data_IF_553418275499
#
_entry.id   IF_553418275499
#
_cell.length_a   1.000
_cell.length_b   1.000
_cell.length_c   1.000
_cell.angle_alpha   90.00
_cell.angle_beta   90.00
_cell.angle_gamma   90.00
#
_symmetry.space_group_name_H-M   'P 1'
#
loop_
_entity.id
_entity.type
_entity.pdbx_description
1 polymer ?
#
# COMPACT_ATOMS: atom_id res chain seq x y z
N UNK A 1 41.31 -11.89 -0.93
CA UNK A 1 41.96 -10.98 -1.92
C UNK A 1 40.60 -10.56 -2.04
N UNK A 2 39.72 -9.16 -2.47
CA UNK A 2 38.83 -8.87 -2.47
C UNK A 2 39.28 -8.08 -3.82
N UNK A 3 38.40 -8.80 -4.94
CA UNK A 3 38.35 -8.46 -6.20
C UNK A 3 38.51 -7.02 -6.40
N UNK A 4 38.84 -6.13 -7.23
CA UNK A 4 38.24 -4.82 -7.24
C UNK A 4 37.17 -4.60 -8.51
N UNK A 5 36.71 -3.62 -8.05
CA UNK A 5 34.76 -3.00 -9.05
C UNK A 5 35.69 -3.33 -9.79
N UNK A 6 36.44 -2.96 -10.75
CA UNK A 6 36.36 -2.86 -12.51
C UNK A 6 36.39 -4.37 -12.84
N UNK A 7 37.21 -5.11 -11.64
CA UNK A 7 37.38 -6.74 -12.29
C UNK A 7 36.15 -7.38 -12.44
N UNK A 8 35.55 -7.14 -11.12
CA UNK A 8 34.33 -7.85 -11.60
C UNK A 8 33.13 -7.01 -12.75
N UNK A 9 33.38 -5.82 -12.64
CA UNK A 9 32.57 -5.35 -13.74
C UNK A 9 32.55 -5.96 -15.17
N UNK A 10 34.39 -5.90 -15.69
CA UNK A 10 34.55 -6.86 -16.73
C UNK A 10 34.03 -8.31 -16.62
N UNK A 11 34.33 -9.20 -15.47
CA UNK A 11 33.50 -10.27 -15.46
C UNK A 11 32.14 -10.22 -15.75
N UNK A 12 31.15 -9.43 -15.06
CA UNK A 12 29.75 -9.31 -15.73
C UNK A 12 29.78 -8.95 -17.33
N UNK A 13 30.12 -8.38 -17.87
CA UNK A 13 30.20 -7.31 -19.29
C UNK A 13 30.64 -8.64 -20.25
N UNK A 14 31.36 -9.72 -19.68
CA UNK A 14 32.39 -10.80 -20.30
C UNK A 14 31.08 -12.06 -20.52
N UNK A 15 30.38 -11.88 -19.10
CA UNK A 15 29.30 -12.74 -18.66
C UNK A 15 27.68 -12.86 -20.01
N UNK A 16 27.76 -12.16 -20.82
CA UNK A 16 27.02 -11.72 -21.87
C UNK A 16 25.73 -11.82 -21.08
N UNK A 17 25.63 -11.20 -20.03
CA UNK A 17 24.14 -11.24 -19.54
C UNK A 17 23.03 -10.24 -19.90
N UNK A 18 21.90 -11.01 -20.61
CA UNK A 18 21.07 -10.07 -20.90
C UNK A 18 19.76 -10.17 -19.78
N UNK A 19 19.96 -8.92 -18.68
CA UNK A 19 18.79 -9.21 -17.34
C UNK A 19 18.06 -7.67 -18.02
N UNK A 20 16.97 -7.71 -18.06
CA UNK A 20 15.60 -6.58 -18.01
C UNK A 20 15.63 -5.88 -16.27
N UNK A 21 16.57 -5.24 -15.87
CA UNK A 21 16.01 -4.93 -14.27
C UNK A 21 15.16 -3.71 -14.36
N UNK A 22 14.16 -3.28 -15.82
CA UNK A 22 13.26 -1.84 -15.33
C UNK A 22 12.14 -2.02 -15.09
N UNK A 23 11.93 -3.13 -15.05
CA UNK A 23 10.55 -3.74 -13.79
C UNK A 23 10.78 -4.86 -12.84
N UNK A 24 10.18 -5.43 -12.07
CA UNK A 24 9.66 -6.63 -11.15
C UNK A 24 8.98 -7.11 -11.89
N UNK A 25 9.31 -8.39 -12.62
CA UNK A 25 7.79 -9.33 -12.59
C UNK A 25 8.10 -10.64 -12.24
N UNK A 26 6.82 -11.26 -11.87
CA UNK A 26 6.94 -12.68 -11.79
C UNK A 26 7.70 -13.38 -13.06
N UNK A 27 8.67 -14.27 -13.07
CA UNK A 27 9.11 -15.28 -13.91
C UNK A 27 8.05 -16.14 -14.50
N UNK A 28 8.37 -16.96 -15.89
CA UNK A 28 7.46 -18.04 -16.06
C UNK A 28 7.14 -18.91 -14.92
N UNK A 29 8.07 -19.88 -14.39
CA UNK A 29 7.56 -20.65 -13.20
C UNK A 29 7.15 -20.50 -11.87
N UNK A 30 6.79 -18.77 -11.57
CA UNK A 30 6.57 -18.20 -10.54
C UNK A 30 4.50 -18.30 -11.30
N UNK A 31 4.64 -17.82 -12.31
CA UNK A 31 2.83 -17.69 -12.71
C UNK A 31 2.44 -19.26 -13.12
N UNK A 32 3.04 -19.87 -13.57
CA UNK A 32 3.02 -21.40 -13.53
C UNK A 32 2.29 -21.96 -12.11
N UNK A 33 2.89 -21.54 -10.95
CA UNK A 33 2.22 -21.83 -9.73
C UNK A 33 0.43 -21.38 -9.88
N UNK A 34 0.11 -20.23 -10.53
CA UNK A 34 -1.40 -20.00 -10.33
C UNK A 34 -1.95 -21.12 -11.74
N UNK A 35 -1.52 -21.65 -12.59
CA UNK A 35 -2.44 -22.09 -13.89
C UNK A 35 -3.23 -23.30 -13.09
N UNK A 36 -3.44 -23.45 -12.22
CA UNK A 36 -4.24 -24.36 -10.97
C UNK A 36 -5.66 -23.94 -11.10
N UNK A 37 -5.45 -22.52 -10.88
CA UNK A 37 -6.71 -21.70 -10.85
C UNK A 37 -7.69 -21.71 -12.07
N UNK A 38 -7.67 -22.14 -13.28
CA UNK A 38 -8.22 -21.92 -14.20
C UNK A 38 -9.56 -22.33 -14.00
N UNK A 39 -9.34 -23.83 -13.76
CA UNK A 39 -10.45 -24.55 -13.94
C UNK A 39 -11.55 -24.69 -12.17
N UNK A 40 -10.89 -24.17 -11.14
CA UNK A 40 -11.39 -23.92 -10.42
C UNK A 40 -12.91 -22.95 -10.44
N UNK A 41 -13.26 -22.48 -11.15
CA UNK A 41 -14.85 -22.28 -11.52
C UNK A 41 -15.60 -22.95 -11.88
N UNK A 42 -15.96 -24.05 -11.29
CA UNK A 42 -16.42 -25.45 -11.92
C UNK A 42 -17.98 -25.39 -11.61
N UNK A 43 -19.01 -24.39 -12.07
CA UNK A 43 -20.20 -25.16 -12.78
C UNK A 43 -21.15 -24.37 -11.15
N UNK A 44 -20.73 -24.38 -9.84
CA UNK A 44 -21.24 -23.71 -8.83
C UNK A 44 -20.63 -22.41 -8.88
N UNK A 45 -22.09 -21.32 -9.31
CA UNK A 45 -21.57 -19.87 -9.36
C UNK A 45 -22.34 -19.00 -8.01
N UNK A 46 -22.88 -19.87 -7.04
CA UNK A 46 -24.01 -19.44 -5.80
C UNK A 46 -22.37 -19.18 -4.88
N UNK A 47 -22.21 -17.94 -4.01
CA UNK A 47 -22.09 -17.46 -2.85
C UNK A 47 -22.45 -18.02 -1.77
N UNK A 48 -21.19 -17.99 -0.78
CA UNK A 48 -22.06 -18.89 0.85
C UNK A 48 -23.36 -18.25 1.18
N UNK A 49 -23.81 -16.77 0.78
CA UNK A 49 -25.01 -16.51 1.37
C UNK A 49 -26.15 -16.71 -0.08
N UNK A 50 -26.16 -17.18 -0.99
CA UNK A 50 -26.85 -18.03 -1.84
C UNK A 50 -27.52 -17.40 -3.19
N UNK A 51 -26.21 -16.20 -3.05
CA UNK A 51 -26.64 -15.61 -4.77
C UNK A 51 -25.54 -16.01 -5.66
N UNK A 52 -26.49 -15.99 -6.59
CA UNK A 52 -25.68 -16.34 -7.76
C UNK A 52 -24.89 -15.47 -8.35
N UNK A 53 -23.85 -15.54 -8.48
CA UNK A 53 -22.79 -14.41 -8.65
C UNK A 53 -22.34 -14.03 -10.60
N UNK A 54 -23.13 -14.37 -11.13
CA UNK A 54 -23.55 -14.16 -12.78
C UNK A 54 -24.20 -12.70 -12.74
N UNK A 55 -24.79 -12.80 -11.59
CA UNK A 55 -26.25 -11.88 -11.57
C UNK A 55 -25.95 -10.52 -11.41
N UNK A 56 -26.37 -9.27 -10.88
CA UNK A 56 -25.92 -8.15 -10.12
C UNK A 56 -25.39 -8.79 -8.69
N UNK A 57 -24.21 -7.88 -8.65
CA UNK A 57 -23.81 -8.23 -6.95
C UNK A 57 -23.67 -7.04 -6.19
N UNK A 58 -23.26 -7.57 -4.85
CA UNK A 58 -23.30 -6.45 -3.68
C UNK A 58 -22.26 -5.43 -4.29
N UNK A 59 -22.39 -4.32 -3.40
CA UNK A 59 -21.62 -2.59 -3.80
C UNK A 59 -20.05 -3.48 -2.85
N UNK A 60 -20.17 -4.32 -2.42
CA UNK A 60 -18.90 -4.53 -1.01
C UNK A 60 -18.14 -5.57 -2.01
N UNK A 61 -18.33 -6.29 -2.91
CA UNK A 61 -18.03 -7.78 -3.22
C UNK A 61 -18.83 -9.38 -2.54
N UNK A 62 -18.06 -9.92 -3.28
CA UNK A 62 -19.11 -11.29 -2.62
C UNK A 62 -18.16 -11.61 -1.08
N UNK A 63 -19.17 -12.25 -0.46
CA UNK A 63 -18.22 -12.48 1.08
C UNK A 63 -17.46 -13.16 1.17
N UNK A 64 -16.97 -14.29 0.04
CA UNK A 64 -15.32 -15.11 -0.07
C UNK A 64 -14.67 -14.37 -0.40
N UNK A 65 -14.44 -13.03 -1.15
CA UNK A 65 -13.03 -12.48 -1.48
C UNK A 65 -13.08 -11.27 -0.23
N UNK A 66 -13.96 -10.96 0.66
CA UNK A 66 -13.90 -10.12 1.61
C UNK A 66 -13.32 -10.87 2.44
N UNK A 67 -14.17 -12.04 2.58
CA UNK A 67 -13.50 -12.90 3.78
C UNK A 67 -11.73 -13.31 3.88
N UNK A 68 -11.20 -13.93 2.29
CA UNK A 68 -9.76 -13.63 1.75
C UNK A 68 -9.20 -12.45 2.01
N UNK A 69 -9.93 -11.37 1.68
CA UNK A 69 -8.80 -10.26 1.70
C UNK A 69 -9.07 -9.68 3.48
N UNK A 70 -10.46 -10.27 4.66
CA UNK A 70 -9.39 -9.97 5.58
C UNK A 70 -8.85 -10.75 6.36
N UNK A 71 -8.40 -12.28 5.50
CA UNK A 71 -6.82 -13.22 6.09
C UNK A 71 -5.98 -12.71 5.66
N UNK A 72 -5.81 -11.88 4.28
CA UNK A 72 -4.61 -11.28 4.00
C UNK A 72 -4.09 -9.94 4.80
N UNK A 73 -5.20 -8.96 5.09
CA UNK A 73 -4.71 -8.38 5.83
C UNK A 73 -5.00 -8.11 6.94
N UNK A 74 -5.50 -9.09 8.37
CA UNK A 74 -5.56 -8.94 9.31
C UNK A 74 -6.85 -8.08 9.73
N UNK A 75 -7.82 -8.11 9.46
CA UNK A 75 -9.07 -7.53 9.26
C UNK A 75 -10.36 -8.18 9.39
N UNK A 76 -11.42 -7.71 10.24
CA UNK A 76 -12.50 -8.20 9.94
C UNK A 76 -13.22 -8.00 8.56
N UNK A 77 -13.37 -9.16 7.51
CA UNK A 77 -13.80 -8.96 6.53
C UNK A 77 -15.54 -7.84 6.67
N UNK A 78 -16.08 -7.93 7.49
CA UNK A 78 -17.00 -6.75 7.49
C UNK A 78 -16.56 -4.91 7.24
N UNK A 79 -15.11 -5.21 7.32
CA UNK A 79 -14.39 -3.94 7.01
C UNK A 79 -13.57 -3.70 5.35
N UNK A 80 -13.68 -5.20 4.91
CA UNK A 80 -13.76 -5.42 3.31
C UNK A 80 -14.47 -4.73 2.65
N UNK A 81 -13.96 -4.12 1.40
CA UNK A 81 -14.68 -3.94 0.55
C UNK A 81 -13.60 -4.26 -0.93
N UNK A 82 -14.35 -5.95 -1.61
CA UNK A 82 -13.19 -6.08 -2.51
C UNK A 82 -13.77 -5.29 -3.96
N UNK A 83 -12.86 -4.19 -4.68
CA UNK A 83 -12.70 -3.30 -5.49
C UNK A 83 -12.30 -4.35 -6.73
N UNK A 84 -11.99 -3.26 -7.90
CA UNK A 84 -11.22 -4.24 -9.28
C UNK A 84 -9.80 -4.23 -9.05
N UNK A 85 -9.34 -5.05 -10.25
CA UNK A 85 -8.09 -5.71 -10.02
C UNK A 85 -6.44 -4.30 -10.14
N UNK A 86 -6.81 -2.97 -9.94
CA UNK A 86 -5.89 -2.29 -9.49
C UNK A 86 -6.09 -1.50 -8.31
N UNK A 87 -5.29 -1.71 -7.02
CA UNK A 87 -5.42 -0.61 -5.94
C UNK A 87 -4.63 0.83 -6.48
N UNK A 88 -4.25 0.97 -7.29
CA UNK A 88 -4.15 2.43 -7.63
C UNK A 88 -5.29 3.15 -8.08
N UNK A 89 -6.41 2.22 -8.83
CA UNK A 89 -7.68 2.93 -9.43
C UNK A 89 -7.91 3.36 -7.65
N UNK A 90 -8.04 2.25 -6.96
CA UNK A 90 -9.41 2.88 -5.83
C UNK A 90 -8.66 3.63 -4.86
N UNK A 91 -7.34 3.73 -5.02
CA UNK A 91 -6.60 5.03 -3.80
C UNK A 91 -6.77 6.26 -4.63
N UNK A 92 -6.95 6.71 -6.14
CA UNK A 92 -7.19 7.49 -6.94
C UNK A 92 -8.49 8.01 -6.54
N UNK A 93 -9.64 6.92 -6.87
CA UNK A 93 -11.12 7.14 -6.53
C UNK A 93 -11.08 7.72 -4.90
N UNK A 94 -10.68 7.16 -4.15
CA UNK A 94 -11.11 7.28 -2.93
C UNK A 94 -10.23 9.29 -2.68
N UNK A 95 -8.98 9.21 -3.06
CA UNK A 95 -8.46 10.39 -2.97
C UNK A 95 -9.44 11.98 -3.43
N UNK A 96 -10.49 11.54 -4.46
CA UNK A 96 -11.07 11.87 -5.31
C UNK A 96 -12.31 12.55 -4.50
N UNK A 97 -13.25 11.48 -3.58
CA UNK A 97 -14.08 11.68 -3.22
C UNK A 97 -13.65 12.13 -1.92
N UNK A 98 -12.56 12.52 -1.39
CA UNK A 98 -11.86 13.08 0.07
C UNK A 98 -11.97 14.35 -0.37
N UNK A 99 -11.18 14.89 -1.45
CA UNK A 99 -10.84 15.75 -2.25
C UNK A 99 -12.20 16.69 -2.46
N UNK A 100 -12.53 16.47 -2.70
CA UNK A 100 -14.68 17.21 -3.26
C UNK A 100 -15.23 17.05 -1.67
N UNK A 101 -15.21 16.48 -0.04
CA UNK A 101 -15.31 16.96 0.79
C UNK A 101 -14.45 17.67 1.66
N UNK A 102 -13.29 17.77 1.41
CA UNK A 102 -12.44 18.84 1.69
C UNK A 102 -12.49 20.38 0.92
N UNK A 103 -12.99 20.41 0.02
CA UNK A 103 -13.09 21.77 -1.00
C UNK A 103 -14.24 21.71 -0.68
N UNK A 104 -15.35 20.92 -0.24
CA UNK A 104 -16.80 21.49 0.48
C UNK A 104 -16.65 22.24 0.80
N UNK A 105 -15.51 22.33 2.05
CA UNK A 105 -15.97 23.11 3.06
C UNK A 105 -14.50 24.43 3.29
N UNK A 106 -13.56 24.18 2.21
CA UNK A 106 -12.94 25.38 2.21
C UNK A 106 -12.24 25.49 0.70
N UNK A 107 -12.98 26.02 -0.31
CA UNK A 107 -12.88 25.47 -1.73
C UNK A 107 -11.53 26.62 -2.32
N UNK A 108 -10.72 27.41 -1.87
CA UNK A 108 -9.73 27.82 -2.40
C UNK A 108 -8.44 27.13 -0.85
N UNK A 109 -9.17 26.64 -0.65
CA UNK A 109 -7.61 25.84 0.83
C UNK A 109 -6.58 24.71 -0.52
N UNK A 110 -5.62 24.96 -0.73
CA UNK A 110 -4.63 23.87 -1.21
C UNK A 110 -4.56 22.93 -0.26
N UNK A 111 -4.48 21.80 -0.30
CA UNK A 111 -4.17 20.65 0.69
C UNK A 111 -2.55 19.63 0.68
N UNK A 112 -2.07 19.05 1.68
CA UNK A 112 -1.19 18.77 1.55
C UNK A 112 -1.09 17.43 1.81
N UNK A 113 -0.35 16.64 1.19
CA UNK A 113 -0.46 14.81 1.72
C UNK A 113 1.41 14.74 2.12
N UNK A 114 1.93 14.22 3.22
CA UNK A 114 2.95 13.76 3.40
C UNK A 114 3.11 12.48 2.80
N UNK A 115 4.56 13.00 1.47
CA UNK A 115 5.07 11.53 0.58
C UNK A 115 6.62 11.50 1.70
N UNK A 116 6.66 9.59 1.80
CA UNK A 116 7.77 9.11 2.55
C UNK A 116 8.37 8.88 0.86
N UNK A 117 10.00 9.59 1.15
CA UNK A 117 10.74 9.17 0.13
C UNK A 117 12.35 8.87 -0.11
N UNK A 118 12.51 8.02 -0.33
CA UNK A 118 12.64 7.53 -1.54
C UNK A 118 10.72 6.79 -1.64
N UNK A 119 10.27 6.57 -2.56
CA UNK A 119 8.76 6.34 -2.74
C UNK A 119 8.01 5.49 -3.92
N UNK A 120 7.00 5.19 -3.64
CA UNK A 120 6.34 4.56 -4.91
C UNK A 120 5.69 5.83 -5.89
N UNK A 121 6.58 5.67 -6.85
CA UNK A 121 6.27 7.22 -7.82
C UNK A 121 4.62 7.76 -8.01
N UNK A 122 3.85 6.19 -8.42
CA UNK A 122 2.57 6.15 -8.59
C UNK A 122 1.54 7.00 -7.56
N UNK A 123 1.76 6.74 -6.29
CA UNK A 123 0.97 7.52 -5.28
C UNK A 123 1.38 9.32 -5.20
N UNK A 124 2.90 9.68 -5.57
CA UNK A 124 3.48 10.81 -5.90
C UNK A 124 2.30 11.16 -6.89
N UNK A 125 1.74 11.08 -8.41
CA UNK A 125 1.55 11.42 -9.97
C UNK A 125 -0.10 11.17 -9.40
N UNK A 126 -0.57 10.44 -8.84
CA UNK A 126 -2.11 10.49 -8.01
C UNK A 126 -2.51 12.31 -6.99
N UNK A 127 -1.28 12.65 -6.13
CA UNK A 127 -0.99 13.65 -5.86
C UNK A 127 -1.05 14.52 -6.90
N UNK A 128 0.08 15.39 -7.50
CA UNK A 128 0.68 15.98 -8.80
C UNK A 128 -1.01 16.22 -9.61
N UNK A 129 -1.59 15.13 -9.89
CA UNK A 129 -2.93 15.20 -10.68
C UNK A 129 -4.13 15.30 -9.99
N UNK A 130 -4.32 15.24 -8.66
CA UNK A 130 -5.47 15.99 -8.26
C UNK A 130 -5.17 17.37 -7.50
N UNK A 131 -3.91 17.75 -7.26
CA UNK A 131 -3.19 19.35 -7.22
C UNK A 131 -2.89 19.27 -5.46
N UNK A 132 -2.78 17.80 -5.03
CA UNK A 132 -2.75 18.36 -3.40
C UNK A 132 -0.94 18.54 -3.88
N UNK A 133 -0.33 19.17 -3.16
CA UNK A 133 0.80 19.60 -2.47
C UNK A 133 1.68 18.56 -1.72
N UNK A 134 2.52 18.28 -2.23
CA UNK A 134 3.69 16.75 -1.31
C UNK A 134 4.57 17.69 -0.57
N UNK A 135 4.75 17.24 0.45
CA UNK A 135 5.63 17.34 1.80
C UNK A 135 6.32 16.33 1.65
N UNK A 136 7.96 16.17 1.21
CA UNK A 136 8.52 15.09 1.29
C UNK A 136 9.28 14.88 2.48
N UNK A 137 9.52 13.56 3.21
CA UNK A 137 9.57 13.29 4.40
C UNK A 137 10.73 12.14 4.28
N UNK A 138 11.93 12.06 4.34
CA UNK A 138 12.99 10.70 4.61
C UNK A 138 12.51 9.68 5.29
N UNK A 139 13.63 8.23 5.34
CA UNK A 139 13.50 7.32 5.97
C UNK A 139 14.36 7.36 7.37
N UNK A 140 14.26 6.96 8.18
CA UNK A 140 15.26 6.76 8.83
C UNK A 140 15.29 5.02 9.20
N UNK A 141 16.26 4.42 9.87
CA UNK A 141 16.33 2.92 10.39
C UNK A 141 15.13 2.06 10.86
N UNK A 142 14.08 2.74 11.48
CA UNK A 142 13.01 2.48 12.00
C UNK A 142 11.53 2.68 10.60
N UNK A 143 11.88 3.20 9.74
CA UNK A 143 10.65 3.58 8.43
C UNK A 143 10.79 5.25 8.46
N UNK A 144 9.80 5.76 8.48
CA UNK A 144 9.68 7.34 7.54
C UNK A 144 10.20 7.59 9.29
N UNK A 145 10.74 8.66 9.29
CA UNK A 145 11.17 10.12 9.93
C UNK A 145 9.60 10.62 10.70
N UNK A 146 9.30 9.90 11.84
CA UNK A 146 8.13 9.77 12.72
C UNK A 146 8.59 11.29 13.26
N UNK A 147 9.42 11.67 13.76
CA UNK A 147 9.78 12.98 14.69
C UNK A 147 8.93 14.58 13.69
N UNK A 148 9.28 14.48 12.22
CA UNK A 148 9.42 15.26 11.54
C UNK A 148 8.08 15.22 10.98
N UNK A 149 6.98 14.10 10.49
CA UNK A 149 6.01 13.84 10.61
C UNK A 149 5.24 14.32 11.45
N UNK A 150 5.09 13.77 12.69
CA UNK A 150 4.69 14.95 13.57
C UNK A 150 4.46 16.20 13.92
N UNK A 151 5.92 16.74 14.13
CA UNK A 151 5.91 17.94 13.75
C UNK A 151 5.23 18.81 12.88
N UNK A 152 5.00 18.18 11.34
CA UNK A 152 4.18 18.81 10.28
C UNK A 152 3.05 18.35 10.42
N UNK A 153 2.25 17.35 10.90
CA UNK A 153 0.91 17.11 11.32
C UNK A 153 0.18 18.35 12.62
N UNK A 154 1.21 18.93 13.35
CA UNK A 154 1.00 19.41 14.39
C UNK A 154 0.45 20.97 13.94
N UNK A 155 1.90 21.36 13.23
CA UNK A 155 1.95 22.55 12.45
C UNK A 155 0.71 23.27 11.57
N UNK A 156 0.88 22.09 10.47
CA UNK A 156 -0.26 22.44 9.53
C UNK A 156 -1.49 21.84 8.95
N UNK A 157 -2.54 22.47 9.61
CA UNK A 157 -4.02 21.73 9.21
C UNK A 157 -4.67 21.05 7.66
N UNK A 158 -4.03 21.81 6.64
CA UNK A 158 -3.96 21.71 5.55
C UNK A 158 -2.94 20.26 5.24
N UNK A 159 -2.23 19.49 5.74
CA UNK A 159 -1.99 18.36 5.72
C UNK A 159 -3.22 17.41 5.98
N UNK A 160 -3.50 16.50 5.31
CA UNK A 160 -4.91 16.00 4.89
C UNK A 160 -4.24 14.60 4.89
N UNK A 161 -3.28 14.18 4.72
CA UNK A 161 -2.71 12.43 4.66
C UNK A 161 -1.55 12.46 4.58
N UNK A 162 -1.10 10.92 4.36
CA UNK A 162 0.24 10.63 4.14
C UNK A 162 0.22 8.96 3.50
N UNK A 163 1.19 8.78 2.57
CA UNK A 163 1.23 7.81 1.71
C UNK A 163 2.49 6.53 2.39
N UNK A 164 1.87 5.46 2.72
CA UNK A 164 2.41 4.43 3.69
C UNK A 164 2.94 3.32 2.52
N UNK A 165 3.75 2.53 2.63
CA UNK A 165 4.06 1.57 2.12
C UNK A 165 5.21 0.94 3.54
N UNK A 166 3.92 -0.18 4.26
CA UNK A 166 4.72 -0.37 5.69
C UNK A 166 5.87 -1.17 5.83
N UNK A 167 5.57 -2.43 4.78
CA UNK A 167 6.46 -3.63 4.28
C UNK A 167 6.95 -3.54 3.16
N UNK A 168 8.29 -4.27 2.77
CA UNK A 168 9.11 -3.89 1.73
C UNK A 168 8.84 -3.29 0.77
N UNK A 169 8.52 -2.08 1.58
CA UNK A 169 8.69 -0.57 0.66
C UNK A 169 9.42 -0.13 -0.65
N UNK A 170 8.52 -0.26 -1.57
CA UNK A 170 9.00 0.09 -2.67
C UNK A 170 9.30 2.28 -3.14
N UNK A 171 11.03 2.48 -3.80
CA UNK A 171 11.73 1.12 -3.66
C UNK A 171 12.79 0.73 -2.58
N UNK A 172 12.90 0.99 -1.59
CA UNK A 172 13.79 1.27 -0.49
C UNK A 172 13.82 -0.81 -0.02
N UNK A 173 12.99 -1.41 -0.24
CA UNK A 173 12.71 -2.64 0.73
C UNK A 173 12.23 -2.55 2.43
N UNK A 174 12.58 -0.90 2.68
CA UNK A 174 11.83 -1.01 3.95
C UNK A 174 10.85 -1.59 4.37
N UNK A 175 11.18 -2.20 5.95
CA UNK A 175 10.24 -2.47 6.50
C UNK A 175 10.14 -1.91 7.65
N UNK A 176 8.70 -0.91 8.03
CA UNK A 176 8.70 -0.71 8.95
C UNK A 176 8.48 -1.52 10.78
N UNK A 177 9.25 -0.42 11.63
CA UNK A 177 9.41 -1.04 13.15
C UNK A 177 8.16 -0.97 14.01
N UNK A 178 7.59 -2.01 14.34
CA UNK A 178 6.21 -1.82 15.35
C UNK A 178 6.45 -0.30 15.76
N UNK A 179 7.16 -0.13 16.59
CA UNK A 179 7.21 1.20 16.83
C UNK A 179 6.69 2.65 16.33
N UNK A 180 7.24 2.87 14.85
CA UNK A 180 6.96 3.50 13.84
C UNK A 180 4.89 3.07 13.49
N UNK A 181 5.09 2.11 13.48
CA UNK A 181 3.39 1.76 13.18
C UNK A 181 2.88 1.79 14.01
N UNK A 182 2.76 2.18 15.56
CA UNK A 182 2.22 2.51 16.24
C UNK A 182 2.16 4.26 16.42
N UNK A 183 3.25 4.76 15.91
CA UNK A 183 3.34 6.27 15.88
C UNK A 183 2.35 6.62 14.59
N UNK A 184 2.36 6.16 13.26
CA UNK A 184 1.92 6.38 12.36
C UNK A 184 0.44 6.16 12.72
N UNK A 185 -0.18 5.26 13.59
CA UNK A 185 -1.80 4.62 13.98
C UNK A 185 -2.35 6.07 14.99
N UNK A 186 -1.49 6.56 15.89
CA UNK A 186 -1.40 7.80 16.53
C UNK A 186 -1.78 9.39 15.79
N UNK A 187 -1.21 9.30 14.30
CA UNK A 187 -1.19 10.51 13.41
C UNK A 187 -2.07 11.06 13.57
N UNK A 188 -3.87 10.21 13.38
CA UNK A 188 -5.42 11.17 13.34
C UNK A 188 -5.90 11.84 14.53
N UNK A 189 -5.25 11.47 16.15
CA UNK A 189 -5.30 12.02 17.09
C UNK A 189 -4.02 13.55 17.03
N UNK A 190 -3.43 13.66 16.33
CA UNK A 190 -2.61 15.19 16.23
C UNK A 190 -2.63 15.68 14.75
N UNK A 191 -2.96 15.47 14.38
CA UNK A 191 -3.52 15.85 12.78
C UNK A 191 -4.67 16.67 12.70
N UNK A 192 -5.03 16.96 11.71
CA UNK A 192 -6.52 17.43 11.28
C UNK A 192 -7.42 16.23 11.27
N UNK A 193 -8.43 16.98 11.66
CA UNK A 193 -9.89 15.77 11.75
C UNK A 193 -9.90 14.88 11.08
N UNK A 194 -10.01 15.43 9.67
CA UNK A 194 -10.03 14.77 8.57
C UNK A 194 -9.02 13.73 7.93
N UNK A 195 -7.75 14.12 8.60
CA UNK A 195 -6.20 13.49 8.07
C UNK A 195 -6.80 11.92 7.38
N UNK A 196 -5.92 11.13 6.53
CA UNK A 196 -6.58 10.05 6.00
C UNK A 196 -4.99 9.19 6.06
N UNK A 197 -4.64 7.99 6.35
CA UNK A 197 -3.65 6.94 6.57
C UNK A 197 -3.45 6.61 5.10
N UNK A 198 -3.07 6.93 4.13
CA UNK A 198 -3.32 5.61 3.23
C UNK A 198 -1.97 4.94 2.98
N UNK A 199 -2.23 3.48 3.73
CA UNK A 199 -1.84 2.42 3.92
C UNK A 199 -1.74 1.44 2.86
N UNK A 200 -0.76 1.24 1.90
CA UNK A 200 -0.48 0.65 1.05
C UNK A 200 0.35 -0.85 1.13
N UNK A 201 -0.53 -1.95 1.53
CA UNK A 201 -0.28 -3.20 2.21
C UNK A 201 0.35 -4.35 1.12
N UNK A 202 0.79 -3.41 -0.28
CA UNK A 202 0.77 -4.33 -2.13
C UNK A 202 1.36 -5.62 -1.21
N UNK A 203 2.51 -5.56 -0.32
CA UNK A 203 3.61 -6.97 -0.26
C UNK A 203 2.80 -7.79 1.18
N UNK A 204 1.50 -7.19 1.89
CA UNK A 204 1.20 -7.98 2.98
C UNK A 204 1.12 -9.49 3.14
N UNK A 205 1.53 -10.61 1.50
CA UNK A 205 1.63 -12.08 1.53
C UNK A 205 3.32 -12.05 1.21
N UNK A 206 4.21 -11.29 0.88
CA UNK A 206 5.37 -11.39 0.63
C UNK A 206 6.35 -11.79 1.09
N UNK A 207 6.32 -12.26 2.36
CA UNK A 207 7.39 -12.99 3.14
C UNK A 207 8.16 -13.73 2.66
N UNK A 208 9.74 -13.49 2.59
CA UNK A 208 10.74 -14.36 2.31
C UNK A 208 11.22 -15.22 3.28
N UNK A 209 11.13 -14.88 4.76
CA UNK A 209 10.86 -15.71 6.25
C UNK A 209 10.06 -15.97 6.64
N UNK A 210 9.76 -17.26 7.06
CA UNK A 210 8.32 -18.11 7.32
C UNK A 210 8.23 -17.39 9.08
N UNK A 211 9.60 -16.86 9.69
CA UNK A 211 9.56 -16.50 11.17
C UNK A 211 9.03 -14.77 10.87
N UNK A 212 9.72 -14.18 9.82
CA UNK A 212 8.77 -13.11 9.92
C UNK A 212 7.25 -12.42 9.72
N UNK A 213 6.71 -13.64 9.08
CA UNK A 213 5.26 -13.72 9.35
C UNK A 213 4.35 -13.73 10.90
N UNK A 214 5.05 -14.07 11.92
CA UNK A 214 4.37 -13.96 13.15
C UNK A 214 4.57 -12.93 13.57
N UNK A 215 4.76 -11.98 13.22
CA UNK A 215 5.50 -10.87 14.28
C UNK A 215 4.81 -9.39 13.34
N UNK A 216 3.59 -9.37 13.03
CA UNK A 216 2.81 -8.17 11.69
C UNK A 216 1.68 -8.58 12.38
N UNK A 217 1.29 -8.93 13.26
CA UNK A 217 -0.28 -8.78 13.86
C UNK A 217 -0.44 -7.20 14.69
N UNK A 218 0.82 -6.50 14.86
CA UNK A 218 0.57 -5.40 15.51
C UNK A 218 -0.56 -4.56 14.29
N UNK A 219 -1.12 -4.49 13.47
CA UNK A 219 -2.09 -4.51 12.63
C UNK A 219 -3.76 -3.72 13.33
N UNK A 220 -3.35 -4.55 14.17
CA UNK A 220 -4.83 -4.33 15.10
C UNK A 220 -4.87 -3.12 15.66
N UNK A 221 -3.98 -2.45 16.28
CA UNK A 221 -3.75 -1.02 15.93
C UNK A 221 -4.61 0.45 15.74
N UNK A 222 -4.43 0.13 13.75
CA UNK A 222 -4.92 0.94 13.06
C UNK A 222 -6.48 1.03 12.52
N UNK A 223 -7.66 1.21 14.04
CA UNK A 223 -8.89 0.68 13.50
C UNK A 223 -9.69 2.10 12.96
N UNK A 224 -8.79 3.48 12.69
CA UNK A 224 -9.72 4.05 12.38
C UNK A 224 -9.26 4.99 11.34
N UNK A 225 -9.58 4.57 9.86
CA UNK A 225 -8.90 5.47 8.84
C UNK A 225 -8.30 4.93 7.77
N UNK A 226 -8.02 3.49 8.01
CA UNK A 226 -7.32 2.81 6.90
C UNK A 226 -7.87 2.17 6.56
N UNK A 227 -7.36 2.38 4.88
CA UNK A 227 -7.73 2.12 3.20
C UNK A 227 -6.51 1.13 2.78
#
# INVERSE_FOLDING_TARGET
>A
MTTSIDAQYEQYLNAGLTLDLTRGKPCSDQLDLSCALEDMIGGNFKTTDGIDARNYGGLLGIPEARALGGTLLDVDPKYIMAGGNSSLTLMYQFLVWRLKAWQANNPSQTFKFICVVPGYDRHFTICEHLGIEMLSVGFDNAGPNMTEIEALVRQDQNIKGIWCVPKHSNPTGHTYSEATVKRLANLPNLASKDFVLMWDNAYAAHDLDPQTMRHQTGQRSCRQGVL
#
